data_IF_252744749105
#
_entry.id   IF_252744749105
#
_cell.length_a   1.000
_cell.length_b   1.000
_cell.length_c   1.000
_cell.angle_alpha   90.00
_cell.angle_beta   90.00
_cell.angle_gamma   90.00
#
_symmetry.space_group_name_H-M   'P 1'
#
loop_
_entity.id
_entity.type
_entity.pdbx_description
1 polymer ?
#
# COMPACT_ATOMS: atom_id res chain seq x y z
N UNK A 1 -20.98 39.37 -42.81
CA UNK A 1 -19.52 38.98 -42.47
C UNK A 1 -19.40 39.41 -41.13
N UNK A 2 -18.75 40.27 -41.16
CA UNK A 2 -18.25 41.26 -39.38
C UNK A 2 -19.49 41.21 -38.17
N UNK A 3 -20.81 41.10 -38.47
CA UNK A 3 -21.56 40.99 -37.24
C UNK A 3 -21.77 39.42 -37.09
N UNK A 4 -21.46 38.41 -37.77
CA UNK A 4 -21.20 36.96 -37.72
C UNK A 4 -19.78 36.79 -36.60
N UNK A 5 -18.45 37.34 -37.29
CA UNK A 5 -17.50 36.96 -36.40
C UNK A 5 -17.62 37.89 -34.77
N UNK A 6 -18.43 38.41 -35.27
CA UNK A 6 -18.56 39.28 -33.45
C UNK A 6 -19.44 38.19 -32.50
N UNK A 7 -20.49 37.66 -33.19
CA UNK A 7 -21.07 36.78 -32.27
C UNK A 7 -20.47 35.44 -32.09
N UNK A 8 -19.84 34.93 -33.00
CA UNK A 8 -18.77 33.83 -33.15
C UNK A 8 -17.99 33.92 -31.79
N UNK A 9 -17.31 35.13 -31.52
CA UNK A 9 -16.20 35.51 -30.46
C UNK A 9 -16.77 35.70 -29.34
N UNK A 10 -17.75 36.25 -29.22
CA UNK A 10 -18.79 36.39 -27.92
C UNK A 10 -19.07 34.91 -27.57
N UNK A 11 -18.93 33.96 -28.21
CA UNK A 11 -19.84 33.11 -28.27
C UNK A 11 -18.27 31.91 -27.62
N UNK A 12 -16.96 32.04 -27.92
CA UNK A 12 -16.00 31.73 -27.76
C UNK A 12 -15.94 32.15 -26.40
N UNK A 13 -16.01 33.12 -25.88
CA UNK A 13 -15.44 34.51 -24.80
C UNK A 13 -16.33 33.49 -23.34
N UNK A 14 -17.74 33.14 -23.38
CA UNK A 14 -18.80 32.88 -23.00
C UNK A 14 -18.41 31.40 -22.66
N UNK A 15 -17.83 30.88 -23.40
CA UNK A 15 -17.91 29.08 -23.27
C UNK A 15 -16.33 29.23 -22.53
N UNK A 16 -15.46 30.16 -22.67
CA UNK A 16 -14.19 29.86 -21.89
C UNK A 16 -14.67 30.25 -20.86
N UNK A 17 -15.34 31.01 -20.65
CA UNK A 17 -15.08 31.78 -19.12
C UNK A 17 -16.09 31.25 -17.77
N UNK A 18 -17.30 30.16 -18.56
CA UNK A 18 -18.10 29.19 -18.07
C UNK A 18 -16.71 27.68 -18.03
N UNK A 19 -16.20 27.49 -18.89
CA UNK A 19 -15.38 26.67 -18.66
C UNK A 19 -14.35 27.05 -17.31
N UNK A 20 -13.77 27.84 -17.24
CA UNK A 20 -13.10 28.67 -16.18
C UNK A 20 -13.26 28.87 -14.80
N UNK A 21 -14.60 28.97 -14.31
CA UNK A 21 -14.91 29.02 -13.64
C UNK A 21 -15.86 27.52 -13.15
N UNK A 22 -15.88 27.35 -13.90
CA UNK A 22 -16.21 25.34 -13.51
C UNK A 22 -15.04 24.65 -12.88
N UNK A 23 -14.35 24.77 -13.81
CA UNK A 23 -12.45 24.48 -13.19
C UNK A 23 -12.19 24.88 -11.70
N UNK A 24 -12.66 26.41 -11.62
CA UNK A 24 -11.83 26.99 -10.33
C UNK A 24 -12.89 26.46 -9.27
N UNK A 25 -13.93 26.11 -9.68
CA UNK A 25 -14.94 25.80 -8.11
C UNK A 25 -14.64 24.35 -8.23
N UNK A 26 -13.71 23.37 -8.88
CA UNK A 26 -13.54 22.14 -8.86
C UNK A 26 -13.03 22.05 -7.27
N UNK A 27 -13.39 21.71 -6.19
CA UNK A 27 -12.65 21.59 -4.57
C UNK A 27 -12.07 19.43 -4.67
N UNK A 28 -10.86 19.91 -4.69
CA UNK A 28 -9.90 18.50 -5.03
C UNK A 28 -10.80 17.99 -2.93
N UNK A 29 -11.16 16.16 -3.69
CA UNK A 29 -12.01 15.36 -2.67
C UNK A 29 -10.57 14.82 -2.46
N UNK A 30 -9.39 14.95 -2.41
CA UNK A 30 -8.45 14.38 -1.30
C UNK A 30 -8.65 14.78 0.23
N UNK A 31 -8.86 13.85 0.76
CA UNK A 31 -8.62 13.83 2.06
C UNK A 31 -7.84 14.11 2.28
N UNK A 32 -7.09 15.48 3.29
CA UNK A 32 -5.95 16.11 3.58
C UNK A 32 -6.15 14.65 5.49
N UNK A 33 -4.63 14.47 5.04
CA UNK A 33 -4.43 13.36 5.85
C UNK A 33 -3.66 14.40 6.73
N UNK A 34 -4.43 13.67 8.07
CA UNK A 34 -4.19 14.30 9.74
C UNK A 34 -2.60 13.85 9.54
N UNK A 35 -1.82 15.06 10.12
CA UNK A 35 -0.45 14.78 10.61
C UNK A 35 -0.24 13.30 11.42
N UNK A 36 0.27 12.14 10.22
CA UNK A 36 0.73 10.93 11.83
C UNK A 36 1.18 11.58 12.50
N UNK A 37 1.62 11.15 13.76
CA UNK A 37 2.50 11.17 14.60
C UNK A 37 3.53 10.57 14.80
N UNK A 38 4.54 10.44 14.18
CA UNK A 38 5.93 9.96 13.99
C UNK A 38 5.90 8.65 15.24
N UNK A 39 5.67 7.54 15.07
CA UNK A 39 5.45 6.64 16.15
C UNK A 39 7.44 6.19 15.76
N UNK A 40 7.97 6.27 16.65
CA UNK A 40 9.20 5.86 17.36
C UNK A 40 9.65 4.36 16.91
N UNK A 41 10.47 3.71 16.11
CA UNK A 41 9.84 2.53 15.67
C UNK A 41 11.46 2.07 16.85
N UNK A 42 10.67 0.65 17.22
CA UNK A 42 11.45 -0.06 18.49
C UNK A 42 12.94 -0.37 17.87
N UNK A 43 13.81 0.00 18.91
CA UNK A 43 15.50 -0.29 18.57
C UNK A 43 15.55 -1.30 17.88
N UNK A 44 14.65 -2.26 18.28
CA UNK A 44 15.41 -3.51 17.14
C UNK A 44 14.97 -3.81 15.91
N UNK A 45 13.85 -3.09 15.55
CA UNK A 45 12.76 -2.99 14.28
C UNK A 45 13.86 -3.57 13.43
N UNK A 46 15.17 -2.77 13.20
CA UNK A 46 16.35 -2.28 11.74
C UNK A 46 17.00 -3.72 11.84
N UNK A 47 17.64 -4.06 13.07
CA UNK A 47 18.31 -5.47 13.63
C UNK A 47 17.47 -6.81 13.27
N UNK A 48 16.14 -6.65 13.17
CA UNK A 48 15.02 -7.72 12.78
C UNK A 48 14.96 -7.45 11.71
N UNK A 49 14.58 -6.70 11.01
CA UNK A 49 14.72 -6.54 9.47
C UNK A 49 15.94 -6.91 8.80
N UNK A 50 17.19 -6.70 9.08
CA UNK A 50 18.30 -7.23 8.91
C UNK A 50 18.75 -9.00 8.91
N UNK A 51 18.20 -9.64 10.00
CA UNK A 51 18.16 -10.49 10.12
C UNK A 51 17.11 -11.68 8.90
N UNK A 52 16.03 -10.70 9.34
CA UNK A 52 15.09 -11.16 8.01
C UNK A 52 15.84 -11.62 6.27
N UNK A 53 15.86 -10.55 6.70
CA UNK A 53 16.21 -10.55 4.94
C UNK A 53 17.45 -11.56 4.53
N UNK A 54 18.23 -11.88 5.45
CA UNK A 54 19.79 -12.73 5.44
C UNK A 54 18.89 -14.44 5.38
N UNK A 55 17.72 -14.75 5.36
CA UNK A 55 17.03 -16.31 5.16
C UNK A 55 17.22 -16.68 3.47
N UNK A 56 17.78 -17.11 2.94
CA UNK A 56 17.81 -17.78 1.57
C UNK A 56 16.09 -18.24 1.74
N UNK A 57 15.17 -17.46 1.45
CA UNK A 57 13.99 -17.83 1.05
C UNK A 57 13.94 -17.45 -0.46
N UNK A 58 14.71 -18.26 -1.63
CA UNK A 58 14.33 -17.82 -2.99
C UNK A 58 13.64 -19.24 -3.63
N UNK A 59 12.65 -18.56 -4.13
CA UNK A 59 11.92 -19.61 -5.20
C UNK A 59 13.05 -19.26 -7.21
N UNK A 60 13.56 -20.45 -7.30
CA UNK A 60 14.37 -19.82 -8.79
C UNK A 60 13.63 -19.86 -9.96
N UNK A 61 12.17 -20.64 -10.07
CA UNK A 61 11.21 -20.79 -11.07
C UNK A 61 9.59 -21.86 -10.15
N UNK A 62 8.81 -21.76 -11.24
CA UNK A 62 7.82 -22.31 -10.78
C UNK A 62 7.90 -23.72 -10.82
N UNK A 63 8.70 -24.42 -11.49
CA UNK A 63 8.77 -25.62 -10.89
C UNK A 63 10.18 -25.91 -10.49
N UNK A 64 10.70 -25.29 -9.47
CA UNK A 64 12.05 -25.40 -8.77
C UNK A 64 10.76 -25.68 -7.29
N UNK A 65 11.53 -27.05 -6.44
CA UNK A 65 11.09 -27.20 -5.36
C UNK A 65 11.71 -26.18 -4.43
N UNK A 66 11.17 -25.14 -3.41
CA UNK A 66 12.02 -24.16 -2.56
C UNK A 66 12.56 -25.03 -1.46
N UNK A 67 13.70 -24.55 -1.24
CA UNK A 67 14.42 -25.16 -0.01
C UNK A 67 13.38 -25.02 1.55
N UNK A 68 13.09 -26.11 1.66
CA UNK A 68 12.09 -26.23 2.81
C UNK A 68 12.47 -25.44 4.35
N UNK A 69 13.40 -25.95 4.37
CA UNK A 69 14.36 -25.99 5.71
C UNK A 69 14.77 -24.25 5.87
N UNK A 70 15.15 -23.52 4.82
CA UNK A 70 14.94 -21.88 4.90
C UNK A 70 14.21 -21.42 5.24
N UNK A 71 12.57 -22.04 4.41
CA UNK A 71 11.58 -21.03 4.98
C UNK A 71 11.25 -21.37 6.49
N UNK A 72 11.42 -22.86 6.40
CA UNK A 72 10.81 -23.44 8.16
C UNK A 72 11.40 -21.96 9.41
N UNK A 73 12.90 -22.43 8.42
CA UNK A 73 13.52 -21.36 9.88
C UNK A 73 13.04 -20.02 10.05
N UNK A 74 12.94 -19.38 9.16
CA UNK A 74 12.26 -18.04 8.46
C UNK A 74 11.14 -18.05 9.31
N UNK A 75 10.14 -18.77 8.92
CA UNK A 75 8.40 -18.91 9.78
C UNK A 75 9.11 -19.22 11.72
N UNK A 76 10.02 -19.57 11.88
CA UNK A 76 10.67 -20.00 13.18
C UNK A 76 10.96 -18.49 13.59
N UNK A 77 11.88 -17.77 12.97
CA UNK A 77 12.42 -16.92 13.16
C UNK A 77 11.33 -15.95 13.45
N UNK A 78 10.24 -15.73 12.60
CA UNK A 78 9.07 -14.73 12.68
C UNK A 78 8.52 -15.19 14.35
N UNK A 79 8.35 -16.13 14.29
CA UNK A 79 7.44 -16.60 15.64
C UNK A 79 8.21 -16.32 16.92
N UNK A 80 9.27 -16.02 16.78
CA UNK A 80 10.21 -16.18 18.13
C UNK A 80 10.14 -14.55 18.75
N UNK A 81 10.45 -13.62 16.99
CA UNK A 81 10.51 -12.31 17.00
C UNK A 81 9.18 -11.35 17.16
N UNK A 82 8.40 -12.25 16.62
CA UNK A 82 6.60 -11.56 16.55
C UNK A 82 5.65 -12.15 18.00
N UNK A 83 5.93 -12.56 18.73
CA UNK A 83 5.56 -13.69 19.45
C UNK A 83 3.74 -12.93 19.49
N UNK A 84 3.58 -11.53 19.75
CA UNK A 84 2.33 -11.09 19.88
C UNK A 84 1.10 -11.46 18.62
N UNK A 85 2.06 -11.02 17.40
CA UNK A 85 1.22 -11.31 16.13
C UNK A 85 0.47 -12.77 16.16
N UNK A 86 1.46 -13.66 16.71
CA UNK A 86 1.09 -15.29 16.67
C UNK A 86 0.12 -15.65 17.43
N UNK A 87 -0.26 -14.87 18.95
CA UNK A 87 -1.07 -15.02 19.80
C UNK A 87 -2.20 -14.30 19.49
N UNK A 88 -1.92 -13.44 18.82
CA UNK A 88 -3.39 -12.07 18.33
C UNK A 88 -4.28 -12.55 17.11
N UNK A 89 -3.15 -13.12 16.30
CA UNK A 89 -3.84 -13.02 14.75
C UNK A 89 -3.83 -15.28 14.44
N UNK A 90 -5.32 -15.24 13.93
CA UNK A 90 -5.20 -16.63 13.29
C UNK A 90 -3.79 -16.58 12.03
N UNK A 91 -3.03 -17.65 12.37
CA UNK A 91 -2.12 -18.40 11.16
C UNK A 91 -2.44 -19.37 10.31
N UNK A 92 -2.41 -18.80 8.93
CA UNK A 92 -3.18 -20.34 8.35
C UNK A 92 -1.73 -20.50 7.31
N UNK A 93 -1.65 -21.66 7.10
CA UNK A 93 0.44 -21.75 6.25
C UNK A 93 -0.60 -22.37 4.77
N UNK A 94 -0.33 -21.56 3.70
CA UNK A 94 -0.57 -21.55 2.59
C UNK A 94 0.21 -22.14 1.64
N UNK A 95 0.04 -23.14 0.55
CA UNK A 95 1.34 -23.96 0.17
C UNK A 95 2.47 -24.19 0.57
N UNK A 96 2.37 -24.35 1.75
CA UNK A 96 3.69 -24.97 2.79
C UNK A 96 4.79 -23.53 2.80
N UNK A 97 4.64 -22.62 2.08
CA UNK A 97 5.65 -21.78 2.82
C UNK A 97 5.16 -20.07 2.47
N UNK A 98 4.22 -19.65 2.31
CA UNK A 98 3.26 -18.89 2.40
C UNK A 98 2.30 -18.80 3.69
N UNK A 99 2.70 -17.27 4.65
CA UNK A 99 2.19 -17.44 6.06
C UNK A 99 1.02 -16.49 5.84
N UNK A 100 -0.30 -16.75 6.10
CA UNK A 100 -1.57 -15.92 6.15
C UNK A 100 -1.84 -15.36 7.21
N UNK A 101 -2.01 -14.56 8.01
CA UNK A 101 -2.56 -14.30 9.14
C UNK A 101 -3.44 -13.09 8.54
N UNK A 102 -4.71 -13.92 9.58
CA UNK A 102 -5.61 -13.04 9.78
C UNK A 102 -6.30 -12.23 11.18
N UNK A 103 -6.29 -11.20 10.98
CA UNK A 103 -6.78 -10.26 12.42
C UNK A 103 -8.23 -10.10 11.70
N UNK A 104 -9.00 -10.41 13.39
CA UNK A 104 -10.92 -10.64 13.05
C UNK A 104 -10.59 -9.46 13.71
N UNK A 105 -12.12 -8.28 12.98
CA UNK A 105 -12.32 -6.89 13.06
C UNK A 105 -12.84 -6.98 14.68
N UNK A 106 -12.85 -6.00 15.17
CA UNK A 106 -14.41 -5.60 15.94
C UNK A 106 -15.33 -5.69 15.26
N UNK A 107 -16.78 -5.88 15.19
CA UNK A 107 -17.99 -6.06 14.81
C UNK A 107 -18.53 -4.62 15.72
#
# INVERSE_FOLDING_TARGET
MKKFLFVLLTLIVVIAAVLTINTLSLSSKQVDPEPIQKMDFPVNAYQNLSKAVQFETISYSEDAIPDSTAFNRFHQFLREIYPLVHEKLSLEKISEFSLLYKWEGSD
#
